data_IF_997231512615
#
_entry.id   IF_997231512615
#
_cell.length_a   1.000
_cell.length_b   1.000
_cell.length_c   1.000
_cell.angle_alpha   90.00
_cell.angle_beta   90.00
_cell.angle_gamma   90.00
#
_symmetry.space_group_name_H-M   'P 1'
#
loop_
_entity.id
_entity.type
_entity.pdbx_description
1 polymer ?
#
# COMPACT_ATOMS: atom_id res chain seq x y z
N UNK A 1 8.66 1.73 15.29
CA UNK A 1 8.80 1.50 13.97
C UNK A 1 8.69 3.06 12.83
N UNK A 2 9.90 3.42 12.40
CA UNK A 2 9.87 4.93 11.77
C UNK A 2 9.55 4.75 10.42
N UNK A 3 8.25 4.78 10.19
CA UNK A 3 7.84 4.68 8.99
C UNK A 3 7.83 6.01 7.60
N UNK A 4 8.44 5.99 7.02
CA UNK A 4 8.17 6.86 5.71
C UNK A 4 7.45 6.71 4.43
N UNK A 5 6.58 7.46 4.02
CA UNK A 5 5.20 7.48 3.70
C UNK A 5 5.79 8.12 2.39
N UNK A 6 5.69 7.88 0.99
CA UNK A 6 5.78 8.74 -0.59
C UNK A 6 4.45 9.18 -1.06
N UNK A 7 4.09 10.44 -0.58
CA UNK A 7 2.69 10.77 -1.50
C UNK A 7 3.24 11.62 -2.75
N UNK A 8 3.52 10.13 -4.17
CA UNK A 8 4.65 11.25 -5.14
C UNK A 8 3.34 11.77 -5.83
N UNK A 9 3.44 12.78 -6.94
CA UNK A 9 2.69 13.50 -7.91
C UNK A 9 3.22 12.65 -8.61
N UNK A 10 1.88 11.11 -9.42
CA UNK A 10 2.28 10.30 -10.39
C UNK A 10 0.97 10.73 -11.40
N UNK A 11 1.70 11.27 -12.79
CA UNK A 11 0.83 11.64 -13.68
C UNK A 11 0.96 10.94 -14.72
N UNK A 12 0.45 11.77 -16.31
CA UNK A 12 0.43 11.21 -17.29
C UNK A 12 1.72 11.34 -18.19
N UNK A 13 3.03 11.16 -17.40
CA UNK A 13 4.55 10.72 -17.67
C UNK A 13 4.99 9.24 -18.00
N UNK A 14 6.01 9.53 -18.98
CA UNK A 14 6.82 8.20 -19.28
C UNK A 14 7.06 7.29 -17.71
N UNK A 15 7.03 5.73 -18.45
CA UNK A 15 7.82 5.26 -17.60
C UNK A 15 9.03 5.67 -16.26
N UNK A 16 9.77 6.19 -17.49
CA UNK A 16 11.22 6.86 -16.86
C UNK A 16 11.09 8.05 -15.25
N UNK A 17 9.61 8.78 -16.12
CA UNK A 17 9.88 9.95 -15.45
C UNK A 17 9.38 9.76 -14.04
N UNK A 18 7.90 8.82 -14.17
CA UNK A 18 7.37 8.01 -12.60
C UNK A 18 8.34 7.47 -12.28
N UNK A 19 9.46 6.43 -12.87
CA UNK A 19 10.72 6.12 -12.20
C UNK A 19 11.56 6.89 -11.67
N UNK A 20 11.69 8.29 -11.76
CA UNK A 20 12.52 9.38 -11.28
C UNK A 20 11.90 9.92 -10.04
N UNK A 21 11.07 10.16 -10.15
CA UNK A 21 10.10 10.75 -9.34
C UNK A 21 10.08 9.93 -8.06
N UNK A 22 10.03 8.37 -8.26
CA UNK A 22 9.16 7.86 -6.88
C UNK A 22 11.11 7.80 -6.58
N UNK A 23 12.15 7.43 -7.12
CA UNK A 23 13.41 7.51 -6.69
C UNK A 23 14.23 8.73 -5.95
N UNK A 24 13.51 9.73 -6.11
CA UNK A 24 14.02 11.05 -5.80
C UNK A 24 13.46 10.87 -4.66
N UNK A 25 11.88 10.74 -4.51
CA UNK A 25 11.26 10.63 -2.90
C UNK A 25 11.56 9.81 -2.14
N UNK A 26 11.98 8.53 -2.47
CA UNK A 26 12.51 7.81 -1.78
C UNK A 26 14.00 8.25 -1.17
N UNK A 27 14.91 8.80 -1.75
CA UNK A 27 16.07 9.67 -1.37
C UNK A 27 15.84 10.44 -0.21
N UNK A 28 14.81 11.19 -0.55
CA UNK A 28 14.49 12.42 0.37
C UNK A 28 13.70 11.82 1.72
N UNK A 29 13.11 10.79 1.50
CA UNK A 29 12.58 9.88 2.77
C UNK A 29 13.88 9.18 3.46
N UNK A 30 15.06 8.87 3.00
CA UNK A 30 16.30 8.31 3.78
C UNK A 30 16.54 9.55 4.73
N UNK A 31 16.49 10.87 4.24
CA UNK A 31 16.95 12.57 5.22
C UNK A 31 16.65 11.44 7.03
N UNK A 32 15.36 11.11 6.57
CA UNK A 32 14.67 11.30 8.28
C UNK A 32 15.30 9.65 9.09
N UNK A 33 16.00 8.99 8.56
CA UNK A 33 16.60 7.40 8.42
C UNK A 33 14.83 6.54 8.52
N UNK A 34 14.43 6.05 8.27
CA UNK A 34 13.26 5.43 8.11
C UNK A 34 13.34 4.18 8.20
N UNK A 35 13.10 3.19 9.13
CA UNK A 35 13.07 1.85 8.83
C UNK A 35 12.47 0.89 8.36
N UNK A 36 11.09 1.62 7.50
CA UNK A 36 10.36 1.23 5.81
C UNK A 36 10.18 2.45 5.58
N UNK A 37 10.38 2.30 4.16
CA UNK A 37 9.46 3.44 2.97
C UNK A 37 8.59 2.94 2.45
N UNK A 38 7.58 3.26 1.78
CA UNK A 38 6.14 2.70 1.55
C UNK A 38 5.53 3.49 0.61
N UNK A 39 5.45 3.10 -0.53
CA UNK A 39 5.31 3.79 -1.79
C UNK A 39 3.82 3.52 -2.71
N UNK A 40 3.10 4.49 -3.14
CA UNK A 40 1.71 4.34 -3.38
C UNK A 40 1.42 2.93 -4.31
N UNK A 41 0.07 3.18 -5.26
CA UNK A 41 -0.54 2.22 -6.23
C UNK A 41 -0.20 2.73 -7.86
N UNK A 42 0.70 1.53 -8.06
CA UNK A 42 0.73 1.47 -9.51
C UNK A 42 1.26 2.80 -10.08
N UNK A 43 2.75 3.33 -9.24
CA UNK A 43 3.80 4.24 -9.22
C UNK A 43 4.66 4.41 -10.75
N UNK A 44 4.50 3.45 -11.17
CA UNK A 44 5.12 2.93 -12.70
C UNK A 44 4.34 3.85 -13.77
N UNK A 45 3.44 3.20 -13.90
CA UNK A 45 2.93 3.70 -15.05
C UNK A 45 1.48 4.74 -14.87
N UNK A 46 1.48 4.75 -13.78
CA UNK A 46 0.09 5.74 -13.33
C UNK A 46 -1.31 4.52 -13.62
N UNK A 47 -2.61 5.16 -13.32
CA UNK A 47 -3.88 3.96 -13.73
C UNK A 47 -4.36 4.06 -14.75
N UNK A 48 -3.81 4.31 -16.44
CA UNK A 48 -4.30 4.03 -17.60
C UNK A 48 -3.38 3.50 -18.49
N UNK A 49 -3.53 2.23 -18.83
CA UNK A 49 -2.75 1.60 -19.72
C UNK A 49 -3.26 1.54 -21.64
N UNK A 50 -4.00 2.39 -21.68
CA UNK A 50 -4.04 2.72 -23.22
C UNK A 50 -3.14 3.25 -23.67
N UNK A 51 -2.61 3.82 -23.20
CA UNK A 51 -1.12 4.62 -23.57
C UNK A 51 0.04 3.63 -23.91
N UNK A 52 -0.25 2.03 -23.68
CA UNK A 52 1.06 1.26 -23.21
C UNK A 52 1.12 0.60 -24.92
N UNK A 53 1.83 0.15 -25.18
CA UNK A 53 2.58 -0.41 -26.69
C UNK A 53 3.17 -1.97 -25.89
N UNK A 54 3.55 -2.72 -26.72
CA UNK A 54 4.06 -4.09 -26.34
C UNK A 54 5.50 -3.62 -26.23
N UNK A 55 6.09 -2.59 -26.42
CA UNK A 55 7.66 -1.90 -26.36
C UNK A 55 7.49 -0.90 -24.96
N UNK A 56 6.45 -0.66 -24.36
CA UNK A 56 6.49 -0.49 -22.85
C UNK A 56 7.13 -1.34 -21.74
N UNK A 57 8.51 -0.63 -21.59
CA UNK A 57 9.24 -2.26 -21.13
C UNK A 57 8.79 -1.92 -19.18
N UNK A 58 7.68 -2.91 -19.43
CA UNK A 58 7.33 -3.71 -18.02
C UNK A 58 7.99 -4.92 -17.91
N UNK A 59 9.18 -4.92 -18.07
CA UNK A 59 10.42 -5.73 -17.79
C UNK A 59 10.84 -5.74 -16.44
N UNK A 60 9.62 -6.11 -15.19
CA UNK A 60 10.10 -6.27 -13.63
C UNK A 60 11.49 -6.67 -13.38
N UNK A 61 12.08 -7.45 -14.47
CA UNK A 61 13.17 -7.48 -13.58
C UNK A 61 14.10 -6.24 -13.32
N UNK A 62 14.83 -5.71 -14.18
CA UNK A 62 15.35 -4.20 -14.14
C UNK A 62 14.97 -3.24 -13.21
N UNK A 63 13.56 -3.21 -12.61
CA UNK A 63 13.17 -2.24 -11.89
C UNK A 63 13.13 -2.89 -10.55
N UNK A 64 13.01 -4.37 -10.59
CA UNK A 64 12.88 -5.17 -8.89
C UNK A 64 14.52 -5.39 -8.76
N UNK A 65 15.29 -5.23 -9.70
CA UNK A 65 17.09 -4.82 -9.15
C UNK A 65 16.95 -4.00 -8.58
N UNK A 66 16.66 -2.41 -9.01
CA UNK A 66 17.09 -1.28 -8.84
C UNK A 66 16.43 -1.10 -7.19
N UNK A 67 15.26 -1.98 -6.79
CA UNK A 67 14.47 -1.84 -5.63
C UNK A 67 15.14 -2.59 -4.80
N UNK A 68 15.34 -3.74 -5.03
CA UNK A 68 16.68 -4.41 -4.12
C UNK A 68 17.55 -3.83 -3.83
N UNK A 69 18.17 -3.26 -4.79
CA UNK A 69 19.43 -2.80 -5.02
C UNK A 69 19.31 -1.47 -3.49
N UNK A 70 18.42 -0.70 -3.66
CA UNK A 70 17.73 0.46 -2.81
C UNK A 70 17.70 0.38 -1.46
N UNK A 71 17.19 -0.73 -1.47
CA UNK A 71 16.92 -1.11 -0.34
C UNK A 71 17.73 -1.97 0.54
N UNK A 72 18.97 -2.47 -0.14
CA UNK A 72 20.22 -3.05 0.39
C UNK A 72 21.28 -2.10 0.46
N UNK A 73 21.54 -1.06 -0.19
CA UNK A 73 22.42 0.13 -0.36
C UNK A 73 21.86 0.96 0.89
N UNK A 74 21.00 1.70 1.38
CA UNK A 74 20.56 1.99 2.07
C UNK A 74 19.92 1.41 3.47
N UNK A 75 20.19 -0.10 3.77
CA UNK A 75 20.00 -0.72 4.59
C UNK A 75 17.89 -0.55 5.18
N UNK A 76 17.26 -0.31 4.62
CA UNK A 76 16.05 0.08 4.72
C UNK A 76 14.91 -0.93 3.93
N UNK A 77 14.04 -1.21 4.38
CA UNK A 77 12.72 -2.13 4.23
C UNK A 77 12.05 -1.27 3.40
N UNK A 78 11.65 -1.66 1.92
CA UNK A 78 10.53 -1.39 1.01
C UNK A 78 8.92 -2.19 1.23
N UNK A 79 8.37 -1.50 1.28
CA UNK A 79 6.68 -1.37 1.01
C UNK A 79 6.40 -1.00 -0.52
N UNK A 80 6.65 -1.59 -1.13
CA UNK A 80 7.45 -0.80 -2.82
C UNK A 80 5.96 -0.18 -3.54
N UNK A 81 5.36 -0.21 -2.75
CA UNK A 81 4.01 -0.14 -3.09
C UNK A 81 3.26 -1.12 -4.35
N UNK A 82 2.52 -0.53 -5.40
CA UNK A 82 2.53 -1.76 -6.57
C UNK A 82 2.73 -1.06 -7.71
N UNK A 83 3.05 -1.85 -9.19
CA UNK A 83 3.18 -1.36 -10.04
C UNK A 83 2.44 -2.41 -11.11
N UNK A 84 2.45 -1.97 -12.68
CA UNK A 84 1.68 -2.45 -13.61
C UNK A 84 2.32 -3.78 -13.65
N UNK A 85 2.35 -4.84 -14.20
CA UNK A 85 3.09 -6.03 -14.53
C UNK A 85 2.61 -7.04 -15.27
N UNK A 86 3.24 -7.30 -16.54
CA UNK A 86 3.13 -7.97 -17.60
C UNK A 86 3.21 -9.52 -17.43
N UNK A 87 1.76 -10.18 -17.56
CA UNK A 87 1.54 -11.66 -17.43
C UNK A 87 0.83 -12.04 -18.64
N UNK A 88 1.95 -12.92 -19.67
CA UNK A 88 1.88 -13.37 -21.03
C UNK A 88 0.11 -11.87 -21.58
N UNK A 89 -0.67 -12.25 -21.73
CA UNK A 89 -1.39 -11.75 -22.32
C UNK A 89 -2.61 -10.74 -21.31
N UNK A 90 -2.28 -10.66 -20.11
CA UNK A 90 -2.60 -10.42 -19.07
C UNK A 90 -1.79 -8.80 -18.31
N UNK A 91 -2.60 -8.24 -17.13
CA UNK A 91 -1.86 -7.75 -16.22
C UNK A 91 -1.82 -7.44 -15.12
N UNK A 92 -1.30 -7.44 -14.29
CA UNK A 92 -1.29 -7.54 -12.61
C UNK A 92 -1.21 -6.28 -12.04
N UNK A 93 -1.91 -5.40 -10.77
CA UNK A 93 -1.53 -5.16 -10.36
C UNK A 93 -0.72 -5.45 -9.13
N UNK A 94 0.65 -5.33 -9.19
CA UNK A 94 1.33 -6.15 -8.37
C UNK A 94 2.35 -5.27 -7.20
N UNK A 95 2.00 -5.67 -6.07
CA UNK A 95 3.20 -5.01 -5.02
C UNK A 95 4.42 -5.92 -4.63
N UNK A 96 5.60 -5.03 -3.97
CA UNK A 96 6.80 -5.90 -4.44
C UNK A 96 6.82 -5.62 -2.72
N UNK A 97 7.61 -6.40 -1.85
CA UNK A 97 8.11 -6.40 -0.50
C UNK A 97 9.80 -6.51 -0.53
N UNK A 98 10.27 -5.34 0.39
CA UNK A 98 11.77 -6.14 0.36
C UNK A 98 12.17 -5.77 1.79
N UNK A 99 13.52 -6.71 2.19
CA UNK A 99 13.95 -6.38 3.66
C UNK A 99 15.01 -5.57 3.17
N UNK A 100 15.92 -5.24 4.51
CA UNK A 100 17.37 -4.49 4.35
C UNK A 100 18.33 -5.36 3.46
N UNK A 101 18.38 -6.51 3.45
CA UNK A 101 19.13 -6.84 2.27
C UNK A 101 19.30 -6.89 1.47
N UNK A 102 17.86 -6.32 0.67
CA UNK A 102 17.45 -6.46 -0.93
C UNK A 102 16.59 -7.64 -0.99
N UNK A 103 16.39 -8.44 -0.09
CA UNK A 103 15.72 -9.96 -0.68
C UNK A 103 14.18 -9.58 -0.77
N UNK A 104 13.57 -10.07 -1.96
CA UNK A 104 12.13 -9.85 -2.38
C UNK A 104 11.22 -11.29 -0.94
N UNK A 105 10.79 -10.55 0.08
CA UNK A 105 9.80 -11.40 1.28
C UNK A 105 8.59 -11.78 0.41
N UNK A 106 8.20 -10.99 -0.72
CA UNK A 106 7.16 -11.66 -1.57
C UNK A 106 6.31 -10.18 -2.39
N UNK A 107 5.44 -11.21 -3.21
CA UNK A 107 4.50 -9.76 -3.77
C UNK A 107 3.37 -9.87 -3.87
N UNK A 108 2.67 -9.41 -4.01
CA UNK A 108 1.38 -9.20 -3.83
C UNK A 108 -0.03 -8.58 -4.80
N UNK A 109 -0.67 -9.18 -5.59
CA UNK A 109 -1.18 -9.22 -7.13
C UNK A 109 -2.50 -8.13 -5.67
N UNK A 110 -3.23 -7.39 -6.31
CA UNK A 110 -4.53 -7.16 -6.22
C UNK A 110 -5.70 -7.29 -6.23
N UNK A 111 -5.96 -8.42 -5.74
CA UNK A 111 -7.79 -8.92 -5.46
C UNK A 111 -8.82 -8.77 -5.63
N UNK A 112 -9.05 -7.14 -5.29
CA UNK A 112 -10.19 -6.82 -5.88
C UNK A 112 -10.47 -5.62 -6.65
N UNK A 113 -10.48 -5.93 -7.63
CA UNK A 113 -9.88 -4.47 -9.10
C UNK A 113 -11.66 -3.77 -8.95
N UNK A 114 -11.15 -2.11 -8.90
CA UNK A 114 -11.68 -1.36 -9.28
C UNK A 114 -12.74 -1.43 -10.11
N UNK A 115 -14.34 -1.56 -9.70
CA UNK A 115 -15.24 -1.93 -10.57
C UNK A 115 -16.12 -0.54 -11.71
N UNK A 116 -15.37 0.61 -11.27
CA UNK A 116 -15.20 1.89 -12.75
C UNK A 116 -14.35 1.96 -13.33
N UNK A 117 -14.63 2.34 -14.36
CA UNK A 117 -13.31 2.36 -15.41
C UNK A 117 -13.21 1.18 -15.76
N UNK A 118 -11.83 0.90 -16.64
CA UNK A 118 -11.32 -0.22 -16.82
C UNK A 118 -10.35 -1.25 -16.59
N UNK A 119 -9.91 -0.96 -15.14
CA UNK A 119 -9.21 -1.94 -14.45
C UNK A 119 -9.62 -3.22 -14.48
N UNK A 120 -11.06 -4.06 -14.52
CA UNK A 120 -11.39 -4.97 -14.77
C UNK A 120 -11.26 -5.52 -16.04
N UNK A 121 -11.04 -4.82 -17.38
CA UNK A 121 -11.25 -5.34 -18.80
C UNK A 121 -8.78 -5.86 -18.89
N UNK A 122 -8.12 -4.92 -17.88
CA UNK A 122 -7.00 -4.32 -18.42
C UNK A 122 -6.22 -5.31 -17.16
N UNK A 123 -6.78 -5.67 -15.87
CA UNK A 123 -5.71 -6.48 -15.14
C UNK A 123 -6.83 -7.73 -14.76
N UNK A 124 -5.80 -9.04 -14.45
CA UNK A 124 -6.26 -10.23 -13.54
C UNK A 124 -5.99 -9.71 -12.07
N UNK A 125 -7.15 -10.59 -11.63
CA UNK A 125 -7.26 -10.27 -10.32
C UNK A 125 -6.52 -10.93 -9.52
N UNK A 126 -5.58 -10.40 -8.60
CA UNK A 126 -4.82 -11.69 -6.97
C UNK A 126 -5.92 -12.64 -6.56
N UNK A 127 -4.84 -14.08 -6.37
CA UNK A 127 -5.80 -15.00 -5.50
C UNK A 127 -5.26 -15.48 -4.42
N UNK A 128 -4.61 -14.48 -3.68
CA UNK A 128 -4.14 -14.83 -2.49
C UNK A 128 -3.81 -13.65 -1.79
N UNK A 129 -3.66 -13.81 -0.34
CA UNK A 129 -3.39 -12.80 0.63
C UNK A 129 -2.02 -12.88 0.68
N UNK A 130 -0.92 -11.26 1.46
CA UNK A 130 0.24 -11.28 1.68
C UNK A 130 0.52 -11.55 3.09
N UNK A 131 1.26 -12.19 3.77
CA UNK A 131 1.53 -11.49 5.31
C UNK A 131 2.65 -12.00 4.93
N UNK A 132 3.62 -10.97 5.61
CA UNK A 132 5.28 -10.57 5.70
C UNK A 132 5.79 -10.37 7.09
N UNK A 133 7.01 -10.07 7.70
CA UNK A 133 7.78 -9.64 8.49
C UNK A 133 8.87 -8.59 8.27
N UNK A 134 8.53 -6.86 8.60
CA UNK A 134 9.57 -6.71 8.47
C UNK A 134 10.52 -6.10 10.02
N UNK A 135 11.45 -6.46 10.05
CA UNK A 135 12.69 -6.30 11.31
C UNK A 135 11.60 -7.46 12.37
N UNK A 136 11.49 -8.50 12.04
CA UNK A 136 10.16 -9.64 13.30
C UNK A 136 9.12 -8.58 13.83
N UNK A 137 8.79 -7.82 12.58
CA UNK A 137 7.18 -7.00 13.07
C UNK A 137 6.37 -7.42 11.61
N UNK A 138 5.19 -8.83 12.11
CA UNK A 138 4.23 -8.80 11.66
C UNK A 138 3.41 -7.54 10.43
N UNK A 139 3.16 -8.00 9.61
CA UNK A 139 2.59 -7.01 8.77
C UNK A 139 1.40 -7.73 7.56
N UNK A 140 1.01 -7.05 6.92
CA UNK A 140 0.11 -7.56 6.03
C UNK A 140 -0.26 -6.22 5.24
N UNK A 141 -0.66 -6.27 3.29
CA UNK A 141 -1.17 -5.53 2.35
C UNK A 141 -2.24 -5.78 1.70
N UNK A 142 -2.82 -4.78 1.86
CA UNK A 142 -4.25 -4.89 0.57
C UNK A 142 -3.88 -3.39 -0.24
N UNK A 143 -4.30 -3.40 -1.73
CA UNK A 143 -4.60 -2.42 -2.68
C UNK A 143 -5.51 -1.70 -2.40
N UNK A 144 -5.52 -0.12 -2.38
CA UNK A 144 -6.55 0.31 -2.43
C UNK A 144 -8.07 0.41 -2.63
N UNK A 145 -9.10 0.07 -3.53
CA UNK A 145 -10.00 -0.18 -3.34
C UNK A 145 -10.60 -1.31 -2.54
N UNK A 146 -9.70 -2.55 -1.96
CA UNK A 146 -9.68 -3.47 -1.17
C UNK A 146 -9.70 -2.98 0.28
N UNK A 147 -9.42 -1.51 0.33
CA UNK A 147 -9.67 -1.32 2.17
C UNK A 147 -11.45 -0.80 2.20
N UNK A 148 -12.24 -1.25 1.16
CA UNK A 148 -13.94 -1.48 1.68
C UNK A 148 -14.21 -2.55 1.64
N UNK A 149 -13.75 -3.79 1.61
CA UNK A 149 -13.50 -4.80 1.90
C UNK A 149 -13.15 -5.67 3.47
N UNK A 150 -13.79 -5.52 4.59
CA UNK A 150 -13.36 -6.03 5.93
C UNK A 150 -13.47 -7.05 6.06
N UNK A 151 -13.84 -8.12 4.93
CA UNK A 151 -13.45 -9.68 4.89
C UNK A 151 -12.18 -9.81 4.51
N UNK A 152 -11.54 -9.06 3.62
CA UNK A 152 -10.45 -8.85 2.78
C UNK A 152 -9.32 -8.86 3.52
N UNK A 153 -9.51 -7.11 4.31
CA UNK A 153 -8.33 -7.12 5.89
C UNK A 153 -8.51 -7.65 6.10
N UNK A 154 -9.45 -8.58 7.17
CA UNK A 154 -9.29 -9.44 8.34
C UNK A 154 -8.40 -10.67 8.15
N UNK A 155 -8.84 -11.07 6.60
CA UNK A 155 -7.70 -12.14 6.17
C UNK A 155 -6.11 -11.56 6.20
N UNK A 156 -6.37 -10.17 5.47
CA UNK A 156 -4.63 -9.63 5.39
C UNK A 156 -3.89 -9.50 6.58
N UNK A 157 -4.61 -9.07 7.75
CA UNK A 157 -4.47 -9.01 9.23
C UNK A 157 -4.17 -10.19 9.73
N UNK A 158 -5.01 -10.72 9.67
CA UNK A 158 -4.73 -12.12 10.49
C UNK A 158 -5.32 -12.81 11.90
N UNK A 159 -5.38 -11.20 12.80
CA UNK A 159 -4.98 -10.93 14.32
C UNK A 159 -3.36 -11.23 14.56
N UNK A 160 -2.64 -10.92 13.72
CA UNK A 160 -1.22 -11.00 13.73
C UNK A 160 -0.70 -9.58 13.65
N UNK A 161 -0.89 -9.34 12.12
CA UNK A 161 -0.38 -7.93 11.39
C UNK A 161 -0.42 -7.11 12.57
N UNK A 162 0.48 -6.31 12.75
CA UNK A 162 0.88 -4.64 13.91
C UNK A 162 0.33 -3.96 12.44
N UNK A 163 1.21 -4.06 11.45
CA UNK A 163 0.46 -2.93 11.04
C UNK A 163 0.12 -3.32 9.27
N UNK A 164 -1.07 -3.02 9.07
CA UNK A 164 -1.92 -2.97 7.47
C UNK A 164 -1.05 -2.08 6.51
N UNK A 165 -0.10 -1.90 5.40
CA UNK A 165 0.01 -1.21 4.53
C UNK A 165 -0.65 -1.23 3.39
N UNK A 166 -1.24 0.09 3.36
CA UNK A 166 -2.31 0.54 1.70
C UNK A 166 -1.82 0.78 0.46
N UNK A 167 -0.84 0.82 0.05
CA UNK A 167 -0.63 1.17 -1.10
C UNK A 167 -1.89 1.60 -2.21
N UNK A 168 -2.30 3.65 -2.30
CA UNK A 168 -3.27 3.57 -3.12
C UNK A 168 -3.52 5.22 -4.07
N UNK A 169 -4.05 4.69 -5.19
CA UNK A 169 -4.22 5.67 -6.17
C UNK A 169 -5.95 6.17 -5.69
N UNK A 170 -5.83 6.74 -4.86
CA UNK A 170 -7.56 6.48 -4.42
C UNK A 170 -8.16 8.33 -5.11
N UNK A 171 -9.01 8.45 -5.41
CA UNK A 171 -9.60 9.84 -6.23
C UNK A 171 -10.28 10.89 -4.96
N UNK A 172 -9.58 12.40 -5.24
CA UNK A 172 -9.74 13.27 -4.59
C UNK A 172 -11.17 13.53 -4.13
N UNK A 173 -12.41 13.12 -4.69
CA UNK A 173 -13.78 13.03 -4.44
C UNK A 173 -14.07 11.99 -3.32
N UNK A 174 -13.09 10.98 -3.39
CA UNK A 174 -13.62 10.04 -2.32
C UNK A 174 -12.81 9.93 -1.01
N UNK A 175 -11.80 10.71 -0.82
CA UNK A 175 -10.49 10.85 0.06
C UNK A 175 -11.11 10.74 1.52
N UNK A 176 -12.66 11.43 1.78
CA UNK A 176 -13.02 10.82 3.18
C UNK A 176 -13.33 9.78 3.35
N UNK A 177 -14.06 8.65 2.08
CA UNK A 177 -14.16 7.24 2.66
C UNK A 177 -12.67 6.70 2.57
N UNK A 178 -11.83 7.22 2.27
CA UNK A 178 -10.79 6.73 2.33
C UNK A 178 -10.06 7.17 4.12
N UNK A 179 -10.48 8.04 4.76
CA UNK A 179 -9.85 8.44 6.12
C UNK A 179 -11.02 7.59 6.57
N UNK A 180 -12.64 7.39 6.54
CA UNK A 180 -13.42 6.95 7.01
C UNK A 180 -12.89 5.40 7.44
N UNK A 181 -12.44 4.65 5.96
CA UNK A 181 -12.26 3.51 6.16
C UNK A 181 -11.08 2.60 6.80
N UNK A 182 -10.05 3.86 6.46
CA UNK A 182 -8.56 3.51 6.76
C UNK A 182 -8.36 3.10 8.48
N UNK A 183 -9.37 4.83 9.00
CA UNK A 183 -9.67 4.48 10.43
C UNK A 183 -10.47 3.30 11.07
N UNK A 184 -11.29 2.93 10.24
CA UNK A 184 -12.16 2.24 10.70
C UNK A 184 -10.89 0.24 10.52
N UNK A 185 -10.57 0.14 9.98
CA UNK A 185 -9.75 -1.48 9.83
C UNK A 185 -8.35 -0.80 10.75
N UNK A 186 -8.21 0.19 11.60
CA UNK A 186 -7.00 0.13 12.41
C UNK A 186 -7.82 -0.17 13.83
N UNK A 187 -8.76 0.36 13.68
CA UNK A 187 -9.75 -0.02 15.29
C UNK A 187 -9.86 -1.43 15.46
N UNK A 188 -11.25 -1.75 14.05
CA UNK A 188 -11.39 -3.11 14.04
C UNK A 188 -10.79 -4.44 13.66
N UNK A 189 -9.22 -3.80 13.65
CA UNK A 189 -8.49 -4.99 13.56
C UNK A 189 -6.95 -4.87 14.58
N UNK A 190 -7.14 -3.81 15.54
CA UNK A 190 -6.36 -3.46 16.79
C UNK A 190 -5.25 -2.88 15.92
N UNK A 191 -4.75 -2.94 14.61
CA UNK A 191 -3.89 -2.46 14.09
C UNK A 191 -3.37 -1.29 13.66
N UNK A 192 -1.78 -1.32 13.32
CA UNK A 192 -1.65 0.44 12.30
C UNK A 192 -2.42 0.38 11.60
N UNK A 193 -2.83 1.31 10.71
CA UNK A 193 -2.68 1.31 9.48
C UNK A 193 -2.01 2.49 8.41
N UNK A 194 -1.08 1.85 7.57
CA UNK A 194 -0.48 3.18 6.64
C UNK A 194 -1.07 3.43 4.94
N UNK A 195 -1.53 4.00 5.16
CA UNK A 195 -2.65 4.40 3.54
C UNK A 195 -1.88 5.45 3.26
N UNK A 196 -1.08 5.07 1.65
CA UNK A 196 -0.14 6.29 0.84
C UNK A 196 -0.69 6.00 -0.26
N UNK A 197 -1.27 7.35 -0.61
CA UNK A 197 -1.63 8.09 -1.36
C UNK A 197 -1.18 8.40 -2.37
N UNK A 198 -1.20 8.23 -3.61
CA UNK A 198 -0.52 9.28 -4.84
C UNK A 198 -1.03 10.59 -4.86
N UNK A 199 -0.71 11.55 -5.54
CA UNK A 199 -1.07 12.92 -6.35
C UNK A 199 -0.93 13.13 -7.13
N UNK A 200 -1.59 13.90 -8.39
CA UNK A 200 -0.97 14.80 -9.62
C UNK A 200 -1.98 14.18 -10.53
N UNK A 201 -2.35 12.89 -10.16
CA UNK A 201 -2.65 12.14 -11.75
C UNK A 201 -3.82 12.96 -12.63
N UNK A 202 -3.81 14.37 -12.76
CA UNK A 202 -4.35 14.94 -14.19
C UNK A 202 -5.90 15.27 -14.16
N UNK A 203 -6.47 15.25 -14.93
CA UNK A 203 -7.76 15.27 -15.37
C UNK A 203 -8.81 13.83 -15.36
N UNK A 204 -7.92 12.82 -15.13
CA UNK A 204 -8.41 11.86 -15.42
C UNK A 204 -8.76 10.65 -14.10
N UNK A 205 -10.20 10.53 -14.41
CA UNK A 205 -10.83 9.87 -13.69
C UNK A 205 -10.92 10.26 -12.05
N UNK A 206 -10.25 11.71 -11.68
CA UNK A 206 -10.09 12.00 -10.59
C UNK A 206 -9.29 10.73 -9.66
N UNK A 207 -8.69 10.20 -10.18
CA UNK A 207 -7.64 9.45 -9.51
C UNK A 207 -6.44 10.36 -8.69
N UNK A 208 -5.92 9.79 -7.47
CA UNK A 208 -4.49 10.49 -7.07
C UNK A 208 -5.21 11.52 -6.28
N UNK A 209 -5.88 11.85 -5.11
CA UNK A 209 -6.23 12.77 -4.60
C UNK A 209 -5.43 12.99 -3.57
N UNK A 210 -4.23 12.32 -3.06
CA UNK A 210 -3.34 12.79 -2.08
C UNK A 210 -3.91 12.34 -0.91
N UNK A 211 -3.71 13.00 0.49
CA UNK A 211 -4.67 12.78 1.64
C UNK A 211 -4.02 11.30 2.52
N UNK A 212 -3.11 10.97 1.93
CA UNK A 212 -2.23 9.59 2.67
C UNK A 212 -2.16 10.39 4.28
N UNK A 213 -2.55 8.50 4.98
CA UNK A 213 -2.92 8.80 6.50
C UNK A 213 -2.38 7.40 7.01
N UNK A 214 -2.08 7.78 8.37
CA UNK A 214 -1.51 7.05 9.32
C UNK A 214 -2.59 7.08 10.53
N UNK A 215 -3.66 5.82 10.73
CA UNK A 215 -4.59 5.50 12.13
C UNK A 215 -3.57 4.39 13.10
N UNK A 216 -3.96 4.92 14.36
CA UNK A 216 -3.14 3.54 15.21
C UNK A 216 -4.60 2.67 15.82
N UNK A 217 -4.33 1.98 16.65
CA UNK A 217 -4.99 1.22 16.98
C UNK A 217 -6.19 1.57 17.41
N UNK A 218 -6.22 2.27 17.87
CA UNK A 218 -7.45 2.85 18.93
C UNK A 218 -8.49 3.90 17.49
N UNK A 219 -7.63 3.88 16.24
CA UNK A 219 -8.23 5.03 15.45
C UNK A 219 -8.18 6.39 15.35
N UNK A 220 -6.93 6.60 16.68
CA UNK A 220 -5.71 7.92 16.67
C UNK A 220 -5.46 8.30 15.40
N UNK A 221 -5.89 9.76 14.96
CA UNK A 221 -5.21 10.32 13.46
C UNK A 221 -3.37 10.50 14.33
N UNK A 222 -2.29 9.76 13.28
CA UNK A 222 -1.14 9.96 13.18
C UNK A 222 -0.49 10.84 12.34
N UNK A 223 -1.07 10.76 11.39
CA UNK A 223 -0.77 11.30 10.09
C UNK A 223 -1.76 11.47 8.87
N UNK A 224 -2.07 12.89 8.66
CA UNK A 224 -2.73 13.35 7.86
C UNK A 224 -2.62 14.15 6.56
N UNK A 225 -1.95 13.90 5.30
CA UNK A 225 -1.32 14.78 4.23
C UNK A 225 -2.39 15.29 3.43
N UNK A 226 -2.15 16.72 3.01
CA UNK A 226 -2.85 16.99 1.94
C UNK A 226 -3.04 16.72 0.69
N UNK A 227 -3.22 17.48 -0.41
CA UNK A 227 -3.34 17.20 -1.63
C UNK A 227 -2.08 17.40 -2.56
N UNK A 228 -0.97 18.04 -1.80
CA UNK A 228 0.07 17.88 -2.73
C UNK A 228 1.37 16.87 -1.97
N UNK A 229 2.14 16.86 -2.83
CA UNK A 229 3.50 16.00 -2.55
C UNK A 229 3.57 16.13 -1.39
N UNK A 230 4.12 15.05 -1.45
CA UNK A 230 4.77 15.15 0.48
C UNK A 230 5.49 13.65 0.85
N UNK A 231 6.64 13.65 1.20
CA UNK A 231 7.93 12.86 2.16
C UNK A 231 7.25 13.10 3.30
N UNK A 232 6.82 12.27 4.24
CA UNK A 232 6.15 12.08 5.30
C UNK A 232 7.04 11.53 6.15
N UNK A 233 7.77 11.39 7.86
CA UNK A 233 7.96 10.29 8.54
C UNK A 233 7.50 10.60 9.80
N UNK A 234 6.77 9.61 10.31
CA UNK A 234 6.52 9.11 11.75
C UNK A 234 7.05 7.31 12.26
N UNK A 235 7.22 8.40 13.70
CA UNK A 235 7.24 7.03 14.35
C UNK A 235 6.16 5.63 15.07
N UNK A 236 5.98 5.21 14.95
CA UNK A 236 4.88 4.08 14.91
C UNK A 236 4.93 3.34 16.38
N UNK A 237 4.62 3.98 17.52
CA UNK A 237 4.64 3.21 19.00
C UNK A 237 4.23 1.86 18.94
N UNK A 238 5.05 0.77 19.04
CA UNK A 238 3.90 -0.88 18.75
C UNK A 238 3.22 -1.40 19.75
N UNK A 239 3.71 -0.24 21.28
CA UNK A 239 3.32 -0.49 22.49
C UNK A 239 1.60 -0.42 22.63
N UNK A 240 1.49 0.64 21.30
CA UNK A 240 0.20 0.89 21.85
C UNK A 240 -1.35 0.10 21.33
N UNK A 241 -0.56 -1.23 20.46
CA UNK A 241 -1.40 -2.07 20.12
C UNK A 241 -1.33 -3.06 21.36
N UNK A 242 -0.57 -2.75 21.88
CA UNK A 242 -0.78 -4.26 23.47
C UNK A 242 -1.87 -3.33 24.26
N UNK A 243 -1.15 -2.14 24.49
CA UNK A 243 -2.07 -1.16 25.45
C UNK A 243 -3.64 -1.16 25.12
N UNK A 244 -4.01 -1.01 23.74
CA UNK A 244 -5.29 -1.63 23.31
C UNK A 244 -6.44 -2.85 23.43
N UNK A 245 -5.42 -3.72 23.08
CA UNK A 245 -5.76 -5.11 23.52
C UNK A 245 -5.97 -5.82 24.88
N UNK A 246 -5.12 -4.43 25.89
CA UNK A 246 -4.58 -4.72 27.40
C UNK A 246 -6.64 -4.52 27.77
N UNK A 247 -7.37 -3.41 27.40
CA UNK A 247 -8.66 -3.05 27.90
C UNK A 247 -9.67 -4.12 26.71
N UNK A 248 -9.33 -4.64 25.76
CA UNK A 248 -10.01 -5.42 24.91
C UNK A 248 -9.49 -6.38 24.20
N UNK A 249 -9.48 -7.73 23.88
CA UNK A 249 -8.68 -8.59 23.16
C UNK A 249 -9.51 -8.67 21.63
N UNK A 250 -10.29 -8.20 20.57
CA UNK A 250 -11.35 -8.07 19.75
C UNK A 250 -11.02 -9.66 18.71
N UNK A 251 -9.86 -10.01 19.23
CA UNK A 251 -10.02 -11.71 18.32
C UNK A 251 -10.28 -12.00 19.49
N UNK A 252 -9.92 -12.31 20.90
CA UNK A 252 -10.50 -13.09 21.79
C UNK A 252 -12.20 -12.78 22.02
N UNK A 253 -12.12 -11.50 21.67
CA UNK A 253 -14.09 -11.64 21.50
C UNK A 253 -15.29 -12.18 20.66
N UNK A 254 -14.25 -12.90 19.40
CA UNK A 254 -14.73 -13.10 18.10
C UNK A 254 -15.90 -14.41 18.41
N UNK A 255 -16.30 -14.37 17.77
CA UNK A 255 -18.11 -16.03 17.33
C UNK A 255 -17.68 -16.44 16.42
N UNK A 256 -16.32 -16.96 15.75
CA UNK A 256 -16.02 -17.60 14.22
C UNK A 256 -16.94 -18.09 14.04
N UNK A 257 -17.47 -19.39 14.46
CA UNK A 257 -18.66 -20.09 14.67
C UNK A 257 -20.09 -20.07 14.27
N UNK A 258 -20.36 -18.27 13.97
CA UNK A 258 -21.58 -17.86 13.78
C UNK A 258 -21.81 -16.82 12.56
N UNK A 259 -20.17 -17.08 11.48
CA UNK A 259 -19.94 -16.14 10.52
C UNK A 259 -20.21 -17.31 9.36
N UNK A 260 -19.86 -18.47 9.81
CA UNK A 260 -20.00 -19.35 8.68
C UNK A 260 -20.66 -18.99 7.50
N UNK A 261 -21.65 -18.38 7.62
CA UNK A 261 -22.54 -17.80 6.26
C UNK A 261 -22.13 -16.76 5.57
N UNK A 262 -21.01 -16.14 6.00
CA UNK A 262 -20.22 -14.73 5.12
C UNK A 262 -19.60 -15.30 4.19
N UNK A 263 -19.20 -16.73 4.01
CA UNK A 263 -17.82 -16.99 2.91
C UNK A 263 -18.60 -18.49 1.87
N UNK A 264 -20.19 -17.99 1.88
CA UNK A 264 -21.14 -18.40 0.78
C UNK A 264 -21.60 -17.46 -0.30
#
# INVERSE_FOLDING_TARGET
MKVSIVQAGIGPMTLSENRKVIFDDMDEALSSNPDVIVLPEMWNSGFYPEKFTDHDDYKESELQQALSDFARSHNVNLVAGSITVREGEGRANRSFIYDREGHLLGTYDKAHLFPVGEEKNLFTPGDHNLSFALDGIDCGIITCFELRMPEWVRLAVSGKAKVLFVPMAWGLSRVPHMHLFAKARAVENQCFVVAVNCTKMGDYHAMGGGGSCIYGPAGEEILMTGTEEAVKTVTLDLMRIEKEKSFFDLYHERRPELYKGLIQ
#
